data_IF_280385551528
#
_entry.id   IF_280385551528
#
_cell.length_a   1.000
_cell.length_b   1.000
_cell.length_c   1.000
_cell.angle_alpha   90.00
_cell.angle_beta   90.00
_cell.angle_gamma   90.00
#
_symmetry.space_group_name_H-M   'P 1'
#
loop_
_entity.id
_entity.type
_entity.pdbx_description
1 polymer ?
#
# COMPACT_ATOMS: atom_id res chain seq x y z
N UNK A 1 2.26 15.28 -20.50
CA UNK A 1 0.94 14.99 -21.84
C UNK A 1 0.26 13.13 -21.17
N UNK A 2 -0.34 13.30 -20.08
CA UNK A 2 -0.92 12.13 -19.72
C UNK A 2 -2.36 12.09 -20.38
N UNK A 3 -2.36 10.73 -20.80
CA UNK A 3 -3.69 10.47 -22.02
C UNK A 3 -4.40 9.73 -21.08
N UNK A 4 -5.80 9.98 -21.21
CA UNK A 4 -7.41 9.67 -21.00
C UNK A 4 -6.84 8.52 -21.25
N UNK A 5 -7.41 8.25 -19.43
CA UNK A 5 -8.30 6.32 -19.12
C UNK A 5 -7.50 5.38 -17.95
N UNK A 6 -6.66 6.64 -17.18
CA UNK A 6 -5.48 5.88 -16.20
C UNK A 6 -6.56 5.64 -15.16
N UNK A 7 -7.68 4.65 -14.66
CA UNK A 7 -8.17 4.05 -13.64
C UNK A 7 -7.27 3.69 -12.57
N UNK A 8 -7.30 5.02 -11.22
CA UNK A 8 -5.96 4.51 -9.81
C UNK A 8 -7.28 3.62 -9.24
N UNK A 9 -6.90 2.38 -8.57
CA UNK A 9 -7.71 1.66 -8.09
C UNK A 9 -7.07 1.75 -6.57
N UNK A 10 -7.63 2.15 -5.06
CA UNK A 10 -7.58 2.44 -3.94
C UNK A 10 -8.46 0.73 -3.37
N UNK A 11 -7.30 0.05 -2.67
CA UNK A 11 -7.91 -1.04 -1.63
C UNK A 11 -7.54 -0.58 -0.56
N UNK A 12 -8.90 -0.52 0.41
CA UNK A 12 -8.67 -1.10 1.67
C UNK A 12 -8.46 -2.34 2.29
N UNK A 13 -8.33 -2.76 3.39
CA UNK A 13 -7.83 -4.01 3.98
C UNK A 13 -9.09 -4.62 3.75
N UNK A 14 -10.55 -4.06 4.36
CA UNK A 14 -11.95 -4.43 5.03
C UNK A 14 -12.20 -4.99 3.35
N UNK A 15 -11.62 -4.39 2.22
CA UNK A 15 -13.07 -4.97 0.84
C UNK A 15 -12.25 -6.57 0.74
N UNK A 16 -11.40 -7.75 1.14
CA UNK A 16 -10.55 -8.45 1.18
C UNK A 16 -12.03 -9.46 1.19
N UNK A 17 -13.21 -9.40 1.74
CA UNK A 17 -13.68 -10.36 2.46
C UNK A 17 -15.01 -11.31 1.71
N UNK A 18 -14.90 -11.02 0.40
CA UNK A 18 -16.49 -11.53 -0.38
C UNK A 18 -15.79 -12.13 -1.63
N UNK A 19 -15.15 -13.15 -2.41
CA UNK A 19 -15.85 -13.82 -3.18
C UNK A 19 -14.70 -14.54 -3.58
N UNK A 20 -14.55 -16.48 -4.16
CA UNK A 20 -13.23 -16.74 -4.43
C UNK A 20 -12.80 -16.90 -5.71
N UNK A 21 -11.72 -16.81 -6.09
CA UNK A 21 -10.93 -17.53 -6.59
C UNK A 21 -8.77 -17.52 -5.58
N UNK A 22 -8.63 -18.89 -5.75
CA UNK A 22 -7.33 -19.16 -4.72
C UNK A 22 -7.48 -18.09 -3.51
N UNK A 23 -7.02 -17.29 -3.61
CA UNK A 23 -7.14 -16.06 -2.60
C UNK A 23 -8.42 -15.44 -3.15
N UNK A 24 -9.65 -15.23 -2.75
CA UNK A 24 -10.81 -14.93 -2.12
C UNK A 24 -10.74 -13.23 -3.31
N UNK A 25 -10.49 -13.77 -4.40
CA UNK A 25 -10.68 -12.31 -5.01
C UNK A 25 -11.86 -12.24 -6.28
N UNK A 26 -12.54 -10.97 -6.71
CA UNK A 26 -13.67 -11.68 -7.60
C UNK A 26 -13.55 -11.25 -8.95
N UNK A 27 -14.18 -11.61 -9.57
CA UNK A 27 -13.55 -11.28 -10.93
C UNK A 27 -13.66 -10.07 -11.69
N UNK A 28 -14.77 -9.23 -10.86
CA UNK A 28 -14.66 -8.14 -11.11
C UNK A 28 -13.65 -7.45 -10.80
N UNK A 29 -13.04 -7.65 -9.69
CA UNK A 29 -12.04 -6.81 -9.50
C UNK A 29 -10.76 -7.40 -10.03
N UNK A 30 -10.48 -8.62 -10.23
CA UNK A 30 -9.28 -8.67 -11.22
C UNK A 30 -9.65 -8.31 -12.20
N UNK A 31 -10.44 -7.74 -13.28
CA UNK A 31 -10.99 -7.30 -14.68
C UNK A 31 -10.34 -5.93 -13.60
N UNK A 32 -11.04 -5.50 -13.23
CA UNK A 32 -10.21 -3.79 -12.48
C UNK A 32 -8.90 -3.54 -12.44
N UNK A 33 -7.84 -4.70 -11.63
CA UNK A 33 -6.76 -4.73 -11.72
C UNK A 33 -6.07 -4.91 -12.65
N UNK A 34 -6.26 -5.86 -13.82
CA UNK A 34 -5.85 -5.99 -15.03
C UNK A 34 -6.19 -4.36 -15.87
N UNK A 35 -6.96 -3.61 -15.51
CA UNK A 35 -7.28 -2.28 -16.10
C UNK A 35 -6.35 -1.36 -15.70
N UNK A 36 -5.85 -1.80 -14.20
CA UNK A 36 -5.42 -0.35 -13.44
C UNK A 36 -4.28 -0.07 -13.92
N UNK A 37 -3.94 1.15 -13.97
CA UNK A 37 -2.18 1.71 -14.00
C UNK A 37 -1.51 2.08 -13.00
N UNK A 38 -1.74 1.78 -11.62
CA UNK A 38 -1.56 2.36 -10.39
C UNK A 38 -2.77 1.74 -9.59
N UNK A 39 -2.33 1.06 -8.17
CA UNK A 39 -2.43 -0.34 -7.23
C UNK A 39 -2.23 1.38 -6.24
N UNK A 40 -3.21 1.94 -5.12
CA UNK A 40 -2.84 2.57 -4.22
C UNK A 40 -3.08 1.99 -2.69
N UNK A 41 -2.10 1.31 -1.95
CA UNK A 41 -2.33 0.64 -0.78
C UNK A 41 -2.18 1.59 0.53
N UNK A 42 -2.93 2.09 1.34
CA UNK A 42 -2.77 2.28 2.33
C UNK A 42 -2.85 2.09 3.64
N UNK A 43 -1.38 2.16 4.45
CA UNK A 43 -1.13 1.67 6.06
C UNK A 43 -0.64 0.22 5.47
N UNK A 44 0.14 0.17 4.52
CA UNK A 44 0.91 -1.06 4.08
C UNK A 44 1.62 -1.28 5.35
N UNK A 45 2.26 -0.79 5.99
CA UNK A 45 3.29 -0.85 7.15
C UNK A 45 2.74 -1.83 8.29
N UNK A 46 1.70 -1.57 8.50
CA UNK A 46 0.83 -1.90 9.51
C UNK A 46 0.49 -3.60 9.18
N UNK A 47 0.99 -4.24 7.84
CA UNK A 47 0.46 -5.54 7.36
C UNK A 47 1.53 -6.01 7.83
N UNK A 48 1.23 -7.26 7.64
CA UNK A 48 2.44 -8.27 7.61
C UNK A 48 2.91 -8.72 6.56
N UNK A 49 3.74 -8.83 6.02
CA UNK A 49 4.90 -8.95 5.17
C UNK A 49 4.12 -10.10 4.14
N UNK A 50 3.88 -11.23 4.30
CA UNK A 50 3.15 -11.93 3.96
C UNK A 50 1.75 -11.46 3.24
N UNK A 51 1.58 -10.93 3.89
CA UNK A 51 -0.18 -10.19 3.01
C UNK A 51 0.39 -9.07 1.83
N UNK A 52 1.60 -8.78 2.17
CA UNK A 52 2.44 -7.68 0.79
C UNK A 52 2.87 -9.05 -0.33
N UNK A 53 3.41 -10.01 0.43
CA UNK A 53 3.93 -11.45 -0.67
C UNK A 53 2.86 -11.89 -1.10
N UNK A 54 1.60 -11.96 -0.50
CA UNK A 54 0.40 -12.47 -1.04
C UNK A 54 -0.26 -11.22 -2.33
N UNK A 55 -0.13 -10.08 -2.03
CA UNK A 55 -0.82 -9.48 -3.13
C UNK A 55 0.20 -9.70 -4.30
N UNK A 56 1.32 -9.70 -4.30
CA UNK A 56 2.20 -9.99 -5.20
C UNK A 56 1.97 -10.60 -6.32
N UNK A 57 2.22 -11.95 -5.51
CA UNK A 57 1.74 -13.64 -6.42
C UNK A 57 0.28 -13.14 -6.65
N UNK A 58 -0.46 -12.49 -6.31
CA UNK A 58 -2.01 -12.22 -7.46
C UNK A 58 -2.12 -11.75 -8.07
N UNK A 59 -1.08 -10.08 -8.22
CA UNK A 59 -1.12 -9.49 -9.34
C UNK A 59 -0.27 -9.75 -10.22
N UNK A 60 0.37 -10.50 -9.99
CA UNK A 60 1.82 -11.58 -11.35
C UNK A 60 0.54 -12.46 -11.79
N UNK A 61 -0.31 -13.15 -11.01
CA UNK A 61 -1.29 -14.35 -12.10
C UNK A 61 -2.14 -13.51 -12.60
N UNK A 62 -3.12 -12.25 -11.96
CA UNK A 62 -4.01 -11.62 -12.52
C UNK A 62 -3.05 -11.17 -14.09
N UNK A 63 -1.91 -10.52 -13.62
CA UNK A 63 -1.45 -9.30 -14.94
C UNK A 63 -0.46 -10.57 -16.15
N UNK A 64 -0.30 -11.80 -15.44
CA UNK A 64 0.47 -12.72 -16.38
C UNK A 64 1.88 -12.05 -16.81
N UNK A 65 1.97 -11.62 -15.41
CA UNK A 65 3.51 -10.88 -15.70
C UNK A 65 4.48 -11.69 -14.05
N UNK A 66 6.10 -11.13 -14.77
CA UNK A 66 6.58 -11.99 -13.52
C UNK A 66 7.65 -10.70 -12.93
N UNK A 67 6.79 -9.47 -13.44
CA UNK A 67 7.24 -8.03 -12.48
C UNK A 67 7.12 -8.58 -11.38
N UNK A 68 7.39 -7.74 -9.92
CA UNK A 68 7.00 -7.41 -8.70
C UNK A 68 5.73 -5.95 -9.34
N UNK A 69 4.94 -7.08 -7.96
CA UNK A 69 3.58 -6.36 -8.16
C UNK A 69 3.01 -5.85 -9.99
N UNK A 70 2.91 -7.07 -10.71
CA UNK A 70 2.91 -6.49 -11.82
C UNK A 70 3.27 -5.29 -12.13
N UNK A 71 4.46 -4.51 -11.87
CA UNK A 71 4.59 -2.91 -12.35
C UNK A 71 3.70 -2.12 -11.68
N UNK A 72 2.52 -3.08 -11.27
CA UNK A 72 1.19 -1.57 -10.65
C UNK A 72 1.43 -1.55 -9.32
N UNK A 73 2.12 -0.73 -8.37
CA UNK A 73 1.95 -0.52 -7.27
C UNK A 73 2.67 1.00 -6.96
N UNK A 74 2.06 1.74 -5.95
CA UNK A 74 2.47 2.42 -4.91
C UNK A 74 1.80 2.61 -3.48
N UNK A 75 2.95 2.54 -2.91
CA UNK A 75 2.80 2.69 -1.41
C UNK A 75 2.34 3.60 -0.23
N UNK A 76 1.09 3.84 -0.03
CA UNK A 76 0.65 4.91 0.79
C UNK A 76 1.54 4.31 2.38
N UNK A 77 2.81 4.50 2.33
CA UNK A 77 3.55 4.65 3.89
C UNK A 77 2.68 6.17 4.40
N UNK A 78 2.09 5.92 5.58
CA UNK A 78 1.71 7.20 6.57
C UNK A 78 3.11 7.00 7.47
N UNK A 79 2.69 7.71 8.43
CA UNK A 79 4.38 8.11 9.27
C UNK A 79 4.43 6.70 9.84
N UNK A 80 6.20 6.09 9.78
CA UNK A 80 6.60 4.92 10.56
C UNK A 80 6.11 5.11 11.90
N UNK A 81 5.69 6.57 12.42
CA UNK A 81 5.57 6.01 13.96
C UNK A 81 4.31 5.60 14.35
N UNK A 82 3.24 4.84 13.13
CA UNK A 82 2.63 3.63 13.24
C UNK A 82 2.99 2.59 13.91
N UNK A 83 2.38 2.05 14.64
CA UNK A 83 2.30 0.50 15.29
C UNK A 83 3.24 -0.32 14.14
N UNK A 84 4.15 -1.15 14.55
CA UNK A 84 4.39 -2.66 14.08
C UNK A 84 3.68 -3.18 13.87
N UNK A 85 3.32 -4.52 13.01
CA UNK A 85 2.74 -5.75 12.93
C UNK A 85 2.23 -6.42 14.31
N UNK A 86 1.14 -6.17 14.45
CA UNK A 86 1.20 -7.38 16.07
C UNK A 86 1.16 -8.93 16.22
N UNK A 87 2.24 -9.53 16.45
CA UNK A 87 2.52 -10.74 16.86
C UNK A 87 2.02 -11.18 18.13
N UNK A 88 0.79 -12.08 18.03
CA UNK A 88 0.24 -12.31 19.06
C UNK A 88 1.52 -13.40 19.76
N UNK A 89 1.74 -13.47 21.12
CA UNK A 89 2.69 -14.12 21.99
C UNK A 89 4.10 -14.37 21.02
N UNK A 90 4.50 -13.24 20.24
CA UNK A 90 5.92 -13.35 19.66
C UNK A 90 6.45 -12.78 20.34
N UNK A 91 7.76 -13.31 19.76
CA UNK A 91 9.37 -12.54 20.48
C UNK A 91 9.12 -11.15 19.56
N UNK A 92 10.54 -10.48 19.98
CA UNK A 92 11.03 -8.92 18.75
C UNK A 92 11.25 -9.83 17.98
N UNK A 93 12.07 -11.42 17.30
CA UNK A 93 12.33 -11.69 16.47
C UNK A 93 11.46 -11.85 15.14
N UNK A 94 9.98 -12.35 15.81
CA UNK A 94 8.96 -12.55 14.88
C UNK A 94 8.33 -11.65 14.29
N UNK A 95 8.18 -10.34 15.17
CA UNK A 95 7.69 -9.02 15.32
C UNK A 95 8.46 -8.55 14.23
N UNK A 96 10.04 -8.39 14.17
CA UNK A 96 11.00 -7.76 12.90
C UNK A 96 10.48 -8.75 11.88
N UNK A 97 10.52 -9.95 11.83
CA UNK A 97 10.21 -10.74 10.93
C UNK A 97 9.09 -10.70 9.99
N UNK A 98 7.82 -10.37 10.63
CA UNK A 98 6.30 -10.12 10.44
C UNK A 98 6.43 -8.71 9.68
N UNK A 99 7.69 -7.78 9.77
CA UNK A 99 7.76 -6.29 8.60
C UNK A 99 7.97 -6.83 7.36
N UNK A 100 7.51 -5.32 6.62
CA UNK A 100 7.49 -5.72 5.36
C UNK A 100 9.35 -5.22 5.16
N UNK A 101 10.16 -4.74 6.18
CA UNK A 101 11.29 -4.32 5.81
C UNK A 101 11.91 -5.96 5.36
N UNK A 102 11.53 -6.94 6.04
CA UNK A 102 11.87 -8.46 6.37
C UNK A 102 11.80 -9.09 4.94
N UNK A 103 10.88 -8.68 4.12
CA UNK A 103 10.56 -9.16 2.60
C UNK A 103 11.36 -8.91 1.74
N UNK A 104 11.14 -10.12 0.76
CA UNK A 104 12.46 -9.61 -0.42
C UNK A 104 11.70 -8.66 -1.23
N UNK A 105 10.97 -8.24 -1.43
CA UNK A 105 9.98 -6.86 -1.88
C UNK A 105 10.55 -5.91 -1.36
N UNK A 106 10.99 -5.79 -0.30
CA UNK A 106 11.56 -4.38 -0.23
C UNK A 106 12.78 -3.84 -0.59
N UNK A 107 13.51 -4.85 -1.27
CA UNK A 107 14.79 -3.96 -1.64
C UNK A 107 14.38 -3.37 -3.77
N UNK A 108 12.86 -3.44 -3.82
CA UNK A 108 12.45 -3.20 -5.23
C UNK A 108 11.72 -1.90 -4.45
N UNK A 109 11.60 -1.32 -3.14
CA UNK A 109 11.04 -0.05 -2.63
C UNK A 109 11.40 1.34 -2.93
N UNK A 110 11.00 2.09 -3.45
CA UNK A 110 11.25 3.49 -3.70
C UNK A 110 10.69 4.76 -2.78
N UNK A 111 11.66 4.81 -1.64
CA UNK A 111 11.08 6.08 -0.81
C UNK A 111 11.05 7.52 -1.56
N UNK A 112 9.77 8.14 -1.28
CA UNK A 112 9.90 9.40 -1.90
C UNK A 112 9.03 9.85 -0.16
N UNK A 113 9.69 11.01 0.26
CA UNK A 113 9.26 11.66 1.32
C UNK A 113 8.35 12.93 1.14
N UNK A 114 7.16 13.21 1.51
CA UNK A 114 6.73 14.21 1.50
C UNK A 114 6.84 15.70 2.71
N UNK A 115 8.39 16.26 2.07
CA UNK A 115 8.90 17.20 2.90
C UNK A 115 8.21 18.67 3.51
N UNK A 116 6.71 18.89 2.99
CA UNK A 116 5.99 19.90 3.46
C UNK A 116 4.51 19.15 3.81
N UNK A 117 4.73 19.88 5.41
CA UNK A 117 3.56 19.41 6.01
C UNK A 117 1.93 20.79 5.74
N UNK A 118 1.10 20.38 5.08
CA UNK A 118 0.61 21.73 4.36
C UNK A 118 -0.71 21.55 5.57
N UNK A 119 -0.88 20.81 6.70
CA UNK A 119 -1.45 21.22 7.74
C UNK A 119 -0.86 22.37 8.40
N UNK A 120 0.18 22.32 9.07
CA UNK A 120 0.85 23.72 9.47
C UNK A 120 0.95 24.47 8.93
N UNK A 121 1.20 24.37 7.62
CA UNK A 121 0.91 25.77 6.66
C UNK A 121 -0.68 26.40 6.62
N UNK A 122 -1.69 25.50 7.00
CA UNK A 122 -2.88 26.11 7.21
C UNK A 122 -3.40 27.02 8.20
N UNK A 123 -2.63 26.26 9.48
CA UNK A 123 -2.51 26.96 10.76
C UNK A 123 -1.42 27.94 11.00
N UNK A 124 -0.24 28.41 10.22
CA UNK A 124 0.44 29.09 10.23
C UNK A 124 -0.13 30.45 9.56
N UNK A 125 -0.54 30.09 8.33
CA UNK A 125 -1.29 31.14 7.62
C UNK A 125 -2.66 31.91 8.41
N UNK A 126 -3.67 31.40 9.46
CA UNK A 126 -4.05 31.63 9.95
C UNK A 126 -4.13 32.67 11.33
N UNK A 127 -2.64 32.08 11.80
CA UNK A 127 -1.80 32.80 13.10
C UNK A 127 -1.42 34.11 12.76
N UNK A 128 -1.32 34.79 11.24
CA UNK A 128 -0.55 36.29 10.75
C UNK A 128 -2.01 36.72 10.86
N UNK A 129 -2.93 36.75 10.58
CA UNK A 129 -4.47 37.45 11.01
C UNK A 129 -4.78 37.74 12.17
N UNK A 130 -4.12 36.61 13.04
CA UNK A 130 -4.67 36.80 14.45
C UNK A 130 -3.70 37.87 15.31
N UNK A 131 -3.20 38.66 14.62
CA UNK A 131 -1.71 39.42 15.37
C UNK A 131 -1.22 40.46 14.60
N UNK A 132 -2.16 41.23 13.31
CA UNK A 132 -2.59 42.12 12.44
C UNK A 132 -3.47 43.13 13.44
#
# INVERSE_FOLDING_TARGET
>A
MMDSGSRALAVTSDRIKKGRLAIGISLRLAQMLQEASILVIYEIMIQYKKVVEAIDIVLQDIGSSTDIMSGLFFLRCDEFRQTLPVVQHGMRVNVVDACLKSSQLWSAVNFYELKKNMRLLLDASKNLEAFA
#
